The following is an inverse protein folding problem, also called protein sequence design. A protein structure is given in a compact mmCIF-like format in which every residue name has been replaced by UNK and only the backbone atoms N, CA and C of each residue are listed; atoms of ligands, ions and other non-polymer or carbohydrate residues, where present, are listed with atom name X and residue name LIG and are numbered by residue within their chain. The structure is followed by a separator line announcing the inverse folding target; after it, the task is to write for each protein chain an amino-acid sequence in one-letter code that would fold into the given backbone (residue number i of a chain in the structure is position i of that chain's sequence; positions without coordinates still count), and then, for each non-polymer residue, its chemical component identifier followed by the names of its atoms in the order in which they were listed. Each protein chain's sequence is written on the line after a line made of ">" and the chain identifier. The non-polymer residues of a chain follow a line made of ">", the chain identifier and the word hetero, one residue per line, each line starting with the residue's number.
data_IF_357282205961
#
_entry.id   IF_357282205961
#
_cell.length_a   1.000
_cell.length_b   1.000
_cell.length_c   1.000
_cell.angle_alpha   90.00
_cell.angle_beta   90.00
_cell.angle_gamma   90.00
#
_symmetry.space_group_name_H-M   'P 1'
#
loop_
_entity.id
_entity.type
_entity.pdbx_description
1 polymer ?
#
# COMPACT_ATOMS: atom_id res chain seq x y z
N UNK A 1 -1.01 -35.59 13.76
CA UNK A 1 -1.66 -34.07 14.33
C UNK A 1 -1.09 -33.06 13.46
N UNK A 2 -1.03 -33.63 12.17
CA UNK A 2 -0.98 -32.23 11.34
C UNK A 2 -1.72 -32.22 9.77
N UNK A 3 -2.19 -32.90 9.63
CA UNK A 3 -3.29 -33.60 8.43
C UNK A 3 -4.53 -32.83 8.60
N UNK A 4 -4.89 -33.18 10.11
CA UNK A 4 -5.66 -32.23 10.79
C UNK A 4 -6.26 -30.88 10.59
N UNK A 5 -5.17 -30.16 10.56
CA UNK A 5 -5.02 -28.51 10.33
C UNK A 5 -5.23 -28.21 9.02
N UNK A 6 -3.95 -28.74 8.25
CA UNK A 6 -4.26 -28.58 6.61
C UNK A 6 -5.70 -28.63 5.96
N UNK A 7 -6.81 -29.89 6.20
CA UNK A 7 -7.74 -30.28 5.29
C UNK A 7 -8.90 -29.29 6.22
N UNK A 8 -8.95 -28.45 7.64
CA UNK A 8 -9.64 -27.84 7.69
C UNK A 8 -9.67 -26.67 7.58
N UNK A 9 -8.40 -26.11 7.17
CA UNK A 9 -7.88 -25.19 6.27
C UNK A 9 -8.71 -24.99 4.98
N UNK A 10 -8.44 -25.83 4.19
CA UNK A 10 -8.95 -26.52 2.87
C UNK A 10 -10.46 -26.16 3.07
N UNK A 11 -11.68 -26.31 3.74
CA UNK A 11 -12.52 -27.36 3.95
C UNK A 11 -13.43 -25.36 4.44
N UNK A 12 -12.68 -24.47 5.05
CA UNK A 12 -12.76 -23.03 5.39
C UNK A 12 -12.31 -22.42 4.18
N UNK A 13 -11.49 -22.44 2.95
CA UNK A 13 -11.40 -21.61 1.87
C UNK A 13 -12.04 -22.14 0.86
N UNK A 14 -12.57 -23.36 1.21
CA UNK A 14 -13.83 -23.85 -0.19
C UNK A 14 -15.55 -23.36 0.14
N UNK A 15 -15.62 -23.19 1.57
CA UNK A 15 -16.40 -22.49 1.65
C UNK A 15 -16.99 -21.69 0.92
N UNK A 16 -18.48 -21.74 0.58
CA UNK A 16 -18.99 -20.86 -0.41
C UNK A 16 -18.43 -18.84 -0.47
N UNK A 17 -18.77 -18.58 0.90
CA UNK A 17 -18.21 -17.28 1.14
C UNK A 17 -16.63 -16.91 0.66
N UNK A 18 -16.14 -17.54 1.13
CA UNK A 18 -14.30 -17.16 1.00
C UNK A 18 -14.53 -17.49 -0.77
N UNK A 19 -14.83 -18.66 -1.60
CA UNK A 19 -14.84 -18.40 -2.78
C UNK A 19 -15.77 -17.13 -3.79
N UNK A 20 -16.86 -16.71 -3.07
CA UNK A 20 -17.30 -15.30 -4.06
C UNK A 20 -16.16 -14.48 -3.52
N UNK A 21 -15.96 -13.95 -2.31
CA UNK A 21 -14.89 -13.12 -1.82
C UNK A 21 -13.79 -13.40 -2.71
N UNK A 22 -12.95 -14.36 -2.82
CA UNK A 22 -12.24 -14.83 -3.88
C UNK A 22 -12.30 -13.93 -5.23
N UNK A 23 -13.34 -14.74 -5.85
CA UNK A 23 -13.62 -14.03 -7.26
C UNK A 23 -13.95 -12.77 -7.56
N UNK A 24 -14.80 -12.08 -6.76
CA UNK A 24 -14.81 -10.13 -6.33
C UNK A 24 -13.14 -9.63 -6.31
N UNK A 25 -12.17 -10.13 -5.53
CA UNK A 25 -11.35 -9.92 -5.35
C UNK A 25 -10.52 -9.76 -6.78
N UNK A 26 -10.49 -11.11 -7.30
CA UNK A 26 -9.68 -11.33 -8.46
C UNK A 26 -10.43 -10.56 -9.70
N UNK A 27 -11.50 -10.27 -9.62
CA UNK A 27 -12.54 -9.14 -10.82
C UNK A 27 -12.13 -7.73 -10.42
N UNK A 28 -11.56 -7.34 -9.66
CA UNK A 28 -11.45 -5.81 -8.40
C UNK A 28 -10.05 -6.05 -9.04
N UNK A 29 -9.04 -6.32 -8.49
CA UNK A 29 -7.84 -6.77 -9.64
C UNK A 29 -7.60 -6.39 -10.71
N UNK A 30 -8.31 -7.43 -11.80
CA UNK A 30 -8.18 -7.60 -12.73
C UNK A 30 -8.63 -5.88 -13.69
N UNK A 31 -9.54 -5.53 -12.90
CA UNK A 31 -9.89 -4.64 -13.52
C UNK A 31 -9.39 -3.01 -13.00
N UNK A 32 -8.85 -2.81 -12.32
CA UNK A 32 -7.55 -1.90 -12.13
C UNK A 32 -6.58 -2.09 -11.25
N UNK A 33 -5.27 -3.19 -11.93
CA UNK A 33 -4.24 -3.56 -11.71
C UNK A 33 -3.28 -2.58 -11.37
N UNK A 34 -3.32 -1.74 -11.69
CA UNK A 34 -2.11 -0.26 -11.17
C UNK A 34 -2.55 0.47 -9.70
N UNK A 35 -3.90 0.33 -9.32
CA UNK A 35 -3.96 0.42 -8.11
C UNK A 35 -3.67 0.35 -7.27
N UNK A 36 -3.31 -0.58 -7.01
CA UNK A 36 -3.29 -1.99 -5.48
C UNK A 36 -2.08 -2.02 -5.72
N UNK A 37 -0.50 -1.76 -6.39
CA UNK A 37 0.84 -2.21 -5.97
C UNK A 37 1.78 -1.73 -5.02
N UNK A 38 2.05 -2.02 -4.26
CA UNK A 38 2.63 -1.86 -3.27
C UNK A 38 4.00 -2.98 -3.34
N UNK A 39 5.12 -2.13 -2.54
CA UNK A 39 6.27 -3.03 -2.34
C UNK A 39 6.78 -2.89 -1.36
N UNK A 40 5.93 -3.05 0.03
CA UNK A 40 5.99 -3.51 1.00
C UNK A 40 6.18 -4.10 1.89
N UNK A 41 5.03 -5.37 0.87
CA UNK A 41 5.13 -6.71 1.36
C UNK A 41 4.29 -6.84 2.12
N UNK A 42 3.95 -7.36 3.47
CA UNK A 42 2.67 -7.35 4.08
C UNK A 42 3.12 -6.58 5.60
N UNK A 43 4.20 -5.63 5.26
CA UNK A 43 4.52 -4.89 6.76
C UNK A 43 3.40 -3.56 6.48
N UNK A 44 3.39 -3.31 7.91
CA UNK A 44 2.50 -2.26 8.26
C UNK A 44 3.01 -1.01 7.94
N UNK A 45 2.56 0.25 7.22
CA UNK A 45 2.56 1.46 7.07
C UNK A 45 3.44 1.79 8.06
N UNK A 46 2.58 2.28 9.51
CA UNK A 46 3.29 2.12 10.60
C UNK A 46 4.77 1.72 11.06
N UNK A 47 4.92 0.72 10.57
CA UNK A 47 6.24 0.06 10.48
C UNK A 47 7.31 0.67 9.81
N UNK A 48 6.56 1.05 8.58
CA UNK A 48 7.84 1.73 7.63
C UNK A 48 8.22 3.51 8.11
N UNK A 49 6.69 3.88 8.61
CA UNK A 49 7.26 5.11 9.44
C UNK A 49 7.72 4.99 10.67
N UNK A 50 7.68 4.28 11.28
CA UNK A 50 8.77 4.03 12.64
C UNK A 50 10.15 3.89 12.26
N UNK A 51 10.82 2.98 11.04
CA UNK A 51 11.75 2.83 10.39
C UNK A 51 12.53 4.03 10.00
N UNK A 52 11.69 4.73 9.24
CA UNK A 52 12.28 6.13 8.47
C UNK A 52 12.31 7.17 9.46
N UNK A 53 11.46 7.56 10.39
CA UNK A 53 11.69 8.19 11.71
C UNK A 53 13.07 7.67 12.17
N UNK A 54 13.21 6.57 12.84
CA UNK A 54 14.57 6.09 13.41
C UNK A 54 16.04 6.81 12.21
N UNK A 55 15.67 6.63 10.77
CA UNK A 55 16.80 6.85 9.48
C UNK A 55 16.98 8.45 9.60
N UNK A 56 16.20 9.45 9.56
CA UNK A 56 15.80 10.63 9.16
C UNK A 56 16.22 11.27 10.65
N UNK A 57 16.19 10.91 11.89
CA UNK A 57 16.16 10.96 13.30
C UNK A 57 15.09 12.03 13.52
N UNK A 58 13.90 12.28 13.01
CA UNK A 58 12.67 13.17 12.90
C UNK A 58 11.36 12.79 12.27
N UNK A 59 10.25 12.80 12.34
CA UNK A 59 8.87 12.51 12.34
C UNK A 59 8.93 12.59 10.68
N UNK A 60 9.00 11.57 9.76
CA UNK A 60 8.54 11.71 8.47
C UNK A 60 7.32 12.01 7.69
N UNK A 61 7.80 13.12 6.61
CA UNK A 61 6.51 13.54 6.36
C UNK A 61 5.56 12.33 5.47
N UNK A 62 4.29 12.10 5.56
CA UNK A 62 3.37 11.14 4.55
C UNK A 62 4.03 10.80 3.41
N UNK A 63 4.63 11.58 2.75
CA UNK A 63 5.17 11.42 0.99
C UNK A 63 6.27 11.02 1.08
N UNK A 64 6.94 11.13 2.29
CA UNK A 64 8.38 10.22 2.56
C UNK A 64 8.17 8.60 2.24
N UNK A 65 6.91 8.12 3.35
CA UNK A 65 6.71 7.00 3.71
C UNK A 65 5.63 6.30 2.43
N UNK A 66 5.22 6.98 1.81
CA UNK A 66 3.95 6.67 0.48
C UNK A 66 5.13 6.35 -0.39
N UNK A 67 6.38 7.83 -0.46
CA UNK A 67 7.59 7.00 -1.57
C UNK A 67 8.36 5.89 -1.31
N UNK A 68 8.59 5.29 -0.11
CA UNK A 68 8.94 4.17 0.54
C UNK A 68 8.00 3.03 -0.03
N UNK A 69 7.10 3.30 -0.15
CA UNK A 69 6.46 2.10 -0.30
C UNK A 69 5.15 1.81 -1.54
N UNK A 70 5.75 3.00 -2.33
CA UNK A 70 5.19 2.80 -3.75
C UNK A 70 6.24 3.10 -5.36
N UNK A 71 7.36 2.92 -4.72
CA UNK A 71 8.78 3.49 -5.52
C UNK A 71 9.33 2.33 -5.65
N UNK A 72 9.69 1.28 -6.69
CA UNK A 72 10.86 0.44 -7.23
C UNK A 72 12.02 1.03 -6.07
N UNK A 73 12.36 -0.12 -5.62
CA UNK A 73 13.56 -0.65 -4.18
C UNK A 73 14.93 0.02 -5.23
N UNK A 74 15.35 0.92 -4.59
CA UNK A 74 17.17 1.43 -5.18
C UNK A 74 16.40 2.81 -6.71
N UNK A 75 15.43 3.05 -7.01
CA UNK A 75 15.08 3.61 -7.98
C UNK A 75 14.28 4.90 -7.80
N UNK A 76 14.08 6.14 -7.85
CA UNK A 76 13.12 6.72 -7.49
C UNK A 76 11.56 6.72 -8.56
N UNK A 77 11.61 5.75 -9.24
CA UNK A 77 10.64 5.49 -9.99
C UNK A 77 9.05 4.71 -9.07
N UNK A 78 8.24 5.43 -9.68
CA UNK A 78 7.18 4.85 -9.02
C UNK A 78 6.38 3.39 -9.88
N UNK A 79 5.79 2.60 -8.70
CA UNK A 79 5.12 1.40 -9.25
C UNK A 79 4.62 1.20 -10.57
N UNK A 80 3.44 2.09 -10.49
CA UNK A 80 2.31 2.55 -11.73
C UNK A 80 2.28 4.25 -11.40
N UNK A 81 1.15 4.25 -12.70
CA UNK A 81 1.41 6.02 -13.04
C UNK A 81 -0.03 5.94 -11.86
N UNK A 82 -1.02 5.30 -11.76
CA UNK A 82 -1.45 5.76 -10.32
C UNK A 82 -0.70 6.35 -9.00
N UNK A 83 0.07 4.99 -8.62
CA UNK A 83 1.23 5.54 -7.46
C UNK A 83 1.42 7.52 -7.52
N UNK A 84 2.23 7.35 -9.25
CA UNK A 84 2.36 8.83 -9.25
C UNK A 84 1.53 9.85 -9.19
N UNK A 85 0.32 9.84 -9.76
CA UNK A 85 -0.81 10.70 -9.93
C UNK A 85 -0.87 10.88 -8.91
N UNK A 86 -1.41 10.14 -7.51
CA UNK A 86 -1.88 9.94 -6.09
C UNK A 86 -0.46 11.26 -5.67
N UNK A 87 0.37 10.64 -5.27
CA UNK A 87 1.32 11.51 -4.98
C UNK A 87 1.68 12.84 -5.57
N UNK A 88 1.77 13.41 -6.60
CA UNK A 88 1.45 14.71 -7.24
C UNK A 88 0.69 15.51 -7.42
N UNK A 89 -0.82 14.69 -6.89
CA UNK A 89 -2.16 15.51 -6.43
C UNK A 89 -2.15 15.71 -5.09
N UNK A 90 -1.36 14.40 -4.24
CA UNK A 90 -1.04 15.24 -2.39
C UNK A 90 -0.14 16.25 -2.64
N UNK A 91 1.07 16.43 -3.39
CA UNK A 91 1.86 17.43 -3.24
C UNK A 91 1.03 19.12 -3.76
N UNK A 92 0.36 18.82 -4.73
CA UNK A 92 -0.16 19.82 -5.21
C UNK A 92 -1.46 20.28 -4.23
N UNK A 93 -2.15 19.53 -3.50
CA UNK A 93 -3.24 19.97 -2.55
C UNK A 93 -2.93 20.83 -0.95
N UNK A 94 -1.20 20.13 -0.84
CA UNK A 94 -0.89 20.42 0.19
C UNK A 94 -0.08 21.99 -0.11
N UNK A 95 0.78 22.13 -1.28
CA UNK A 95 0.80 23.37 -1.99
C UNK A 95 -0.47 24.53 -1.35
N UNK A 96 -1.10 24.48 -2.19
CA UNK A 96 -2.57 24.65 -1.95
C UNK A 96 -3.04 25.44 -0.74
N UNK A 97 -2.94 24.34 0.34
CA UNK A 97 -3.47 24.52 1.50
C UNK A 97 -2.40 25.29 2.66
N UNK A 98 -1.34 24.94 1.89
CA UNK A 98 -0.20 25.85 3.15
C UNK A 98 -0.07 27.43 2.08
N UNK A 99 0.10 27.46 1.23
CA UNK A 99 0.35 28.91 0.08
C UNK A 99 -0.53 30.18 0.68
N UNK A 100 -1.41 29.32 1.54
CA UNK A 100 -2.58 30.48 1.82
C UNK A 100 -2.19 30.80 3.45
N UNK A 101 -1.18 30.21 4.27
CA UNK A 101 -0.71 30.42 5.55
C UNK A 101 0.53 31.59 6.06
N UNK A 102 0.89 32.21 4.57
CA UNK A 102 1.77 33.64 5.05
C UNK A 102 0.93 34.75 5.28
N UNK A 103 0.34 34.99 6.31
CA UNK A 103 -0.03 35.69 7.17
C UNK A 103 0.82 36.18 8.46
#
# INVERSE_FOLDING_TARGET
>A
MRIDYWESLCNIWAAERWQQTSTIMKVNRAANPEANMHTSGSIFFATHQSRLEKELKRPPTLQKVFDKTHKKKGTDIYISDKAREVAESYSQQMTEKYAGEEQ
#
